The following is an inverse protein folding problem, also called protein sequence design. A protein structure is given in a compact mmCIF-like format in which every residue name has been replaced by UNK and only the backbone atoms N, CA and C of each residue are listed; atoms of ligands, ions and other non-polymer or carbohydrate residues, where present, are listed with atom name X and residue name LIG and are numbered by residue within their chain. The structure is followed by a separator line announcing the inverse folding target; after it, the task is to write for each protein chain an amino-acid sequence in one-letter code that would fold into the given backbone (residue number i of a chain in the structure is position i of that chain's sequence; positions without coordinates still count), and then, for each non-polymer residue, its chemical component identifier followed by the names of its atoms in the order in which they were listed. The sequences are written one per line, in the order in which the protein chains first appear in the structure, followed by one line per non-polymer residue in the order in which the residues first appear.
data_IF_832856588778
#
_entry.id   IF_832856588778
#
_cell.length_a   1.000
_cell.length_b   1.000
_cell.length_c   1.000
_cell.angle_alpha   90.00
_cell.angle_beta   90.00
_cell.angle_gamma   90.00
#
_symmetry.space_group_name_H-M   'P 1'
#
loop_
_entity.id
_entity.type
_entity.pdbx_description
1 polymer ?
#
# COMPACT_ATOMS: atom_id res chain seq x y z
N UNK A 1 -56.69 -24.02 -57.67
CA UNK A 1 -55.45 -23.91 -56.74
C UNK A 1 -54.36 -24.49 -57.35
N UNK A 2 -53.39 -24.17 -58.03
CA UNK A 2 -51.86 -24.49 -58.25
C UNK A 2 -51.19 -24.80 -57.41
N UNK A 3 -50.10 -26.08 -57.85
CA UNK A 3 -49.20 -26.41 -56.59
C UNK A 3 -48.37 -25.44 -56.04
N UNK A 4 -48.25 -24.33 -56.63
CA UNK A 4 -47.50 -23.29 -56.07
C UNK A 4 -47.93 -22.41 -55.30
N UNK A 5 -49.76 -22.66 -55.11
CA UNK A 5 -50.01 -21.87 -53.70
C UNK A 5 -50.30 -22.73 -52.87
N UNK A 6 -50.19 -24.13 -52.87
CA UNK A 6 -50.84 -25.39 -51.77
C UNK A 6 -48.73 -25.08 -51.22
N UNK A 7 -47.55 -25.05 -51.99
CA UNK A 7 -46.29 -24.91 -51.18
C UNK A 7 -45.89 -23.38 -50.55
N UNK A 8 -46.93 -22.70 -51.06
CA UNK A 8 -46.75 -21.07 -50.34
C UNK A 8 -47.93 -21.20 -49.22
N UNK A 9 -48.75 -21.36 -49.26
CA UNK A 9 -49.07 -21.72 -47.68
C UNK A 9 -49.08 -22.82 -46.92
N UNK A 10 -48.22 -23.44 -47.63
CA UNK A 10 -47.29 -24.61 -46.09
C UNK A 10 -46.03 -24.05 -45.82
N UNK A 11 -45.31 -22.87 -46.93
CA UNK A 11 -44.03 -22.72 -46.39
C UNK A 11 -44.67 -21.07 -45.39
N UNK A 12 -45.90 -20.59 -45.72
CA UNK A 12 -46.38 -19.50 -44.64
C UNK A 12 -46.96 -19.87 -43.28
N UNK A 13 -47.57 -21.41 -43.31
CA UNK A 13 -47.48 -22.01 -41.82
C UNK A 13 -46.27 -22.76 -41.21
N UNK A 14 -45.08 -22.83 -41.84
CA UNK A 14 -43.82 -23.43 -41.13
C UNK A 14 -43.32 -22.28 -40.84
N UNK A 15 -42.61 -21.11 -41.20
CA UNK A 15 -42.34 -19.57 -41.11
C UNK A 15 -43.36 -19.30 -39.95
N UNK A 16 -44.71 -19.17 -39.95
CA UNK A 16 -45.30 -18.68 -38.99
C UNK A 16 -45.44 -19.82 -37.95
N UNK A 17 -45.49 -20.61 -37.23
CA UNK A 17 -44.83 -21.68 -36.53
C UNK A 17 -43.21 -21.66 -35.94
N UNK A 18 -42.55 -21.38 -37.11
CA UNK A 18 -41.10 -21.07 -36.16
C UNK A 18 -40.95 -19.71 -35.85
N UNK A 19 -41.67 -18.38 -36.39
CA UNK A 19 -41.64 -17.37 -35.66
C UNK A 19 -43.03 -17.58 -34.50
N UNK A 20 -43.90 -17.70 -34.47
CA UNK A 20 -44.62 -17.84 -33.08
C UNK A 20 -44.26 -19.31 -32.05
N UNK A 21 -43.28 -19.56 -31.92
CA UNK A 21 -42.75 -20.45 -31.28
C UNK A 21 -41.19 -19.92 -30.78
N UNK A 22 -40.51 -19.41 -31.51
CA UNK A 22 -39.38 -19.02 -31.40
C UNK A 22 -39.71 -17.74 -29.62
N UNK A 23 -40.98 -16.67 -30.75
CA UNK A 23 -40.65 -15.97 -29.63
C UNK A 23 -41.49 -15.82 -28.25
N UNK A 24 -42.51 -16.88 -28.73
CA UNK A 24 -43.08 -17.41 -27.12
C UNK A 24 -42.03 -18.40 -26.23
N UNK A 25 -41.11 -18.68 -26.61
CA UNK A 25 -39.73 -19.65 -26.07
C UNK A 25 -39.38 -18.56 -25.37
N UNK A 26 -39.12 -17.31 -26.19
CA UNK A 26 -38.58 -16.18 -25.73
C UNK A 26 -38.65 -15.17 -24.24
N UNK A 27 -39.95 -15.02 -24.33
CA UNK A 27 -40.64 -14.65 -23.66
C UNK A 27 -40.73 -15.09 -22.60
N UNK A 28 -41.17 -16.29 -22.20
CA UNK A 28 -41.43 -17.79 -21.40
C UNK A 28 -39.84 -18.01 -20.58
N UNK A 29 -38.16 -17.32 -21.20
CA UNK A 29 -37.13 -18.00 -20.93
C UNK A 29 -36.91 -16.54 -20.39
N UNK A 30 -37.10 -15.00 -20.62
CA UNK A 30 -36.73 -14.03 -20.20
C UNK A 30 -37.68 -13.98 -18.69
N UNK A 31 -38.76 -14.28 -18.71
CA UNK A 31 -39.54 -13.98 -17.55
C UNK A 31 -39.24 -15.32 -16.46
N UNK A 32 -38.53 -16.26 -16.96
CA UNK A 32 -38.17 -17.54 -16.12
C UNK A 32 -36.23 -16.83 -16.02
N UNK A 33 -36.21 -16.57 -16.51
CA UNK A 33 -34.35 -15.64 -16.25
C UNK A 33 -34.70 -14.59 -15.27
N UNK A 34 -35.24 -13.85 -15.33
CA UNK A 34 -36.01 -12.74 -14.67
C UNK A 34 -36.55 -12.63 -13.38
N UNK A 35 -37.07 -13.88 -13.59
CA UNK A 35 -37.67 -14.51 -11.75
C UNK A 35 -36.37 -15.31 -11.38
N UNK A 36 -35.42 -15.91 -12.03
CA UNK A 36 -34.52 -17.01 -11.70
C UNK A 36 -33.58 -15.78 -10.62
N UNK A 37 -33.12 -14.57 -11.51
CA UNK A 37 -32.03 -14.06 -11.24
C UNK A 37 -32.64 -13.06 -9.65
N UNK A 38 -33.57 -12.81 -10.01
CA UNK A 38 -33.76 -12.06 -8.13
C UNK A 38 -33.69 -13.33 -6.90
N UNK A 39 -34.04 -14.30 -7.12
CA UNK A 39 -33.48 -15.18 -6.08
C UNK A 39 -32.08 -15.82 -5.71
N UNK A 40 -31.41 -15.46 -6.62
CA UNK A 40 -29.88 -15.46 -6.29
C UNK A 40 -29.37 -13.88 -6.02
N UNK A 41 -29.91 -12.49 -6.66
CA UNK A 41 -29.60 -11.70 -5.91
C UNK A 41 -29.83 -10.91 -5.01
N UNK A 42 -31.13 -11.31 -4.06
CA UNK A 42 -31.05 -11.23 -3.01
C UNK A 42 -30.09 -11.50 -1.72
N UNK A 43 -29.96 -12.87 -1.88
CA UNK A 43 -29.03 -13.58 -1.01
C UNK A 43 -27.62 -12.67 -1.37
N UNK A 44 -27.29 -12.99 -2.62
CA UNK A 44 -25.72 -11.92 -2.84
C UNK A 44 -25.71 -10.43 -2.16
N UNK A 45 -26.47 -9.83 -2.55
CA UNK A 45 -26.71 -8.42 -1.98
C UNK A 45 -26.61 -8.38 -0.65
N UNK A 46 -27.59 -9.31 -0.01
CA UNK A 46 -27.38 -9.37 1.78
C UNK A 46 -25.67 -10.07 2.01
N UNK A 47 -25.50 -10.83 1.16
CA UNK A 47 -24.11 -11.14 1.66
C UNK A 47 -23.36 -10.45 1.44
N UNK A 48 -23.14 -9.22 0.59
CA UNK A 48 -22.04 -8.34 0.55
C UNK A 48 -22.42 -7.14 1.42
N UNK A 49 -23.60 -6.72 1.84
CA UNK A 49 -24.46 -5.72 2.74
C UNK A 49 -23.35 -6.51 4.39
N UNK A 50 -23.58 -7.94 4.72
CA UNK A 50 -23.02 -8.63 5.82
C UNK A 50 -21.20 -8.40 5.78
N UNK A 51 -20.99 -8.58 4.65
CA UNK A 51 -19.53 -8.48 4.25
C UNK A 51 -19.17 -7.23 4.69
N UNK A 52 -19.57 -6.38 4.55
CA UNK A 52 -19.44 -4.70 4.64
C UNK A 52 -19.54 -4.30 6.07
N UNK A 53 -20.59 -4.98 6.82
CA UNK A 53 -20.67 -4.81 8.08
C UNK A 53 -20.15 -4.78 9.14
N UNK A 54 -19.87 -6.24 8.86
CA UNK A 54 -18.57 -7.13 9.56
C UNK A 54 -16.98 -6.48 9.30
N UNK A 55 -16.66 -5.56 8.32
CA UNK A 55 -15.65 -4.88 8.08
C UNK A 55 -15.49 -3.66 8.55
N UNK A 56 -17.03 -2.68 8.75
CA UNK A 56 -17.26 -1.98 9.40
C UNK A 56 -17.43 -1.96 10.81
N UNK A 57 -17.89 -3.11 11.47
CA UNK A 57 -17.40 -3.46 12.89
C UNK A 57 -16.09 -3.90 13.49
N UNK A 58 -15.45 -4.27 12.74
CA UNK A 58 -13.90 -4.54 12.64
C UNK A 58 -12.93 -3.20 12.83
N UNK A 59 -13.58 -2.60 11.91
CA UNK A 59 -12.52 -1.27 12.07
C UNK A 59 -12.86 -0.34 13.49
N UNK A 60 -14.35 -0.39 13.65
CA UNK A 60 -14.87 0.60 14.77
C UNK A 60 -14.29 -0.15 15.96
N UNK A 61 -14.20 -1.93 16.43
CA UNK A 61 -13.16 -2.17 17.09
C UNK A 61 -12.01 -1.81 17.67
N UNK A 62 -11.19 -2.30 15.99
CA UNK A 62 -9.73 -1.67 16.03
C UNK A 62 -9.22 -0.37 16.43
N UNK A 63 -9.73 0.86 16.13
CA UNK A 63 -9.87 1.91 16.32
C UNK A 63 -10.76 2.43 18.11
N UNK A 64 -11.04 1.67 18.60
CA UNK A 64 -11.50 1.91 19.84
C UNK A 64 -10.87 1.13 20.93
N UNK A 65 -9.82 -0.59 20.54
CA UNK A 65 -9.14 -0.93 20.93
C UNK A 65 -7.85 -0.42 20.25
N UNK A 66 -7.18 0.65 19.89
CA UNK A 66 -6.28 1.63 19.47
C UNK A 66 -6.30 2.59 20.30
N UNK A 67 -7.11 3.36 20.81
CA UNK A 67 -7.43 4.50 21.28
C UNK A 67 -7.12 4.35 22.99
N UNK A 68 -7.69 3.00 23.21
CA UNK A 68 -7.72 2.89 24.78
C UNK A 68 -6.03 2.12 25.06
N UNK A 69 -4.76 1.90 24.21
CA UNK A 69 -3.67 1.21 24.12
C UNK A 69 -2.99 2.02 24.75
N UNK A 70 -2.75 1.65 26.51
CA UNK A 70 -1.50 2.40 27.09
C UNK A 70 -0.41 2.54 26.44
N UNK A 71 0.20 3.34 26.49
CA UNK A 71 2.24 3.52 26.02
C UNK A 71 2.90 3.65 27.30
N UNK A 72 4.43 3.21 26.82
CA UNK A 72 5.66 3.63 28.07
C UNK A 72 6.20 4.02 26.85
N UNK A 73 7.05 5.25 27.55
CA UNK A 73 8.02 6.21 26.48
C UNK A 73 9.13 5.57 27.55
N UNK A 74 10.59 5.44 26.59
CA UNK A 74 11.62 5.00 26.93
C UNK A 74 12.60 5.97 26.66
N UNK A 75 13.38 6.83 27.02
CA UNK A 75 14.40 7.69 26.90
C UNK A 75 15.75 6.80 26.69
N UNK A 76 16.30 6.76 25.61
CA UNK A 76 17.96 6.32 25.40
C UNK A 76 18.57 7.60 25.91
N UNK A 77 19.66 7.58 26.30
CA UNK A 77 21.40 7.91 25.82
C UNK A 77 21.95 7.33 25.45
N UNK A 78 22.37 7.67 24.32
CA UNK A 78 23.52 7.25 23.64
C UNK A 78 24.89 7.60 24.32
N UNK A 79 25.69 6.50 24.52
CA UNK A 79 27.24 6.78 24.93
C UNK A 79 28.39 7.57 24.09
N UNK A 80 29.03 8.45 24.82
CA UNK A 80 29.69 9.77 24.08
C UNK A 80 30.65 9.13 22.61
N UNK A 81 30.93 7.81 22.62
CA UNK A 81 32.07 7.55 21.35
C UNK A 81 30.72 5.90 21.48
N UNK A 82 29.99 5.77 19.87
CA UNK A 82 29.64 4.88 19.27
C UNK A 82 30.10 4.30 17.91
N UNK A 83 30.83 3.32 18.09
CA UNK A 83 31.30 2.82 16.15
C UNK A 83 30.45 2.04 15.98
N UNK A 84 28.93 1.85 16.25
CA UNK A 84 28.34 0.86 15.78
C UNK A 84 27.87 1.30 14.37
N UNK A 85 28.37 -0.06 13.21
CA UNK A 85 28.08 0.04 12.18
C UNK A 85 26.43 0.24 11.71
N UNK A 86 26.16 0.62 10.44
CA UNK A 86 24.59 0.85 9.92
C UNK A 86 23.99 -0.47 9.86
N UNK A 87 24.95 -1.89 9.49
CA UNK A 87 24.79 -3.38 9.61
C UNK A 87 23.97 -3.66 11.40
N UNK A 88 24.73 -3.07 12.09
CA UNK A 88 24.50 -3.25 13.62
C UNK A 88 23.41 -3.05 13.73
N UNK A 89 23.07 -1.45 13.66
CA UNK A 89 21.32 -1.17 13.49
C UNK A 89 20.63 -1.65 12.84
N UNK A 90 20.73 -2.22 11.79
CA UNK A 90 19.66 -3.15 10.98
C UNK A 90 19.43 -4.47 11.77
N UNK A 91 20.65 -5.20 12.03
CA UNK A 91 19.82 -6.27 13.27
C UNK A 91 19.17 -6.12 14.24
N UNK A 92 19.36 -4.93 15.18
CA UNK A 92 18.52 -4.29 16.10
C UNK A 92 17.04 -4.44 15.33
N UNK A 93 17.09 -4.17 14.33
CA UNK A 93 15.47 -3.44 13.75
C UNK A 93 15.08 -4.79 13.49
N UNK A 94 15.85 -5.77 12.92
CA UNK A 94 15.15 -7.55 12.26
C UNK A 94 14.98 -8.28 14.35
N UNK A 95 15.69 -7.64 14.91
CA UNK A 95 15.07 -8.49 16.33
C UNK A 95 13.84 -7.52 16.59
N UNK A 96 13.33 -6.61 16.66
CA UNK A 96 12.27 -5.21 16.93
C UNK A 96 11.26 -5.92 16.38
N UNK A 97 11.62 -6.01 15.01
CA UNK A 97 10.56 -6.96 14.43
C UNK A 97 10.16 -7.67 14.58
N UNK A 98 10.71 -9.17 15.00
CA UNK A 98 10.31 -10.25 15.38
C UNK A 98 9.82 -9.84 17.04
N UNK A 99 9.97 -9.05 17.30
CA UNK A 99 9.07 -9.15 19.28
C UNK A 99 8.18 -8.63 18.56
N UNK A 100 7.62 -7.44 17.94
CA UNK A 100 6.16 -6.54 17.40
C UNK A 100 5.88 -7.19 16.57
N UNK A 101 5.76 -8.12 16.16
CA UNK A 101 5.44 -9.24 14.73
C UNK A 101 4.45 -10.39 15.86
N UNK A 102 4.85 -10.30 17.20
CA UNK A 102 4.00 -11.11 18.09
C UNK A 102 2.59 -10.77 18.14
N UNK A 103 1.32 -11.15 17.54
CA UNK A 103 -0.07 -10.82 17.61
C UNK A 103 -0.38 -11.98 18.95
N UNK A 104 -1.97 -11.62 19.71
CA UNK A 104 -2.74 -12.38 20.11
C UNK A 104 -3.58 -13.02 19.08
N UNK A 105 -4.36 -14.18 19.32
CA UNK A 105 -5.22 -14.17 18.16
C UNK A 105 -6.66 -13.28 17.91
N UNK A 106 -6.84 -12.44 19.40
CA UNK A 106 -7.80 -11.31 19.19
C UNK A 106 -7.52 -10.25 17.80
N UNK A 107 -5.97 -9.85 18.47
CA UNK A 107 -5.42 -8.67 17.29
C UNK A 107 -5.30 -9.32 15.80
N UNK A 108 -5.22 -10.71 15.70
CA UNK A 108 -5.14 -11.14 14.51
C UNK A 108 -6.70 -10.92 13.91
N UNK A 109 -7.69 -11.10 14.48
CA UNK A 109 -9.00 -11.51 14.22
C UNK A 109 -9.41 -9.83 13.89
N UNK A 110 -9.09 -8.84 14.94
CA UNK A 110 -9.62 -7.63 14.29
C UNK A 110 -8.36 -6.51 13.66
N UNK A 111 -7.61 -7.72 13.11
CA UNK A 111 -6.43 -6.97 12.31
C UNK A 111 -5.58 -5.66 13.05
N UNK A 112 -5.93 -5.57 14.55
CA UNK A 112 -4.36 -5.01 15.18
C UNK A 112 -3.16 -5.39 14.62
N UNK A 113 -2.46 -4.40 14.43
CA UNK A 113 -1.12 -4.39 14.08
C UNK A 113 -0.90 -3.85 15.33
N UNK A 114 0.19 -4.16 15.89
CA UNK A 114 1.26 -3.62 17.05
C UNK A 114 2.43 -2.96 16.60
N UNK A 115 2.33 -1.55 16.87
CA UNK A 115 3.70 -0.34 16.09
C UNK A 115 4.47 -0.03 17.86
N UNK A 116 5.69 0.25 17.47
CA UNK A 116 6.73 0.98 17.82
C UNK A 116 7.36 2.24 17.72
N UNK A 117 6.89 3.36 17.98
CA UNK A 117 7.50 4.55 17.70
C UNK A 117 8.65 5.08 18.20
N UNK A 118 9.79 5.52 16.71
CA UNK A 118 11.27 5.64 17.29
C UNK A 118 11.23 7.45 17.09
N UNK A 119 11.45 8.14 18.12
CA UNK A 119 11.13 10.06 18.16
C UNK A 119 12.74 10.89 18.34
N UNK A 120 12.53 10.88 17.91
CA UNK A 120 13.53 12.59 17.73
C UNK A 120 12.96 13.59 18.58
N UNK A 121 13.02 14.03 19.66
CA UNK A 121 13.01 15.49 20.32
C UNK A 121 13.45 16.56 20.95
N UNK A 122 12.82 17.49 20.46
CA UNK A 122 13.50 18.66 20.98
C UNK A 122 12.74 19.70 21.26
N UNK A 123 13.32 19.70 22.73
CA UNK A 123 12.85 21.77 23.26
C UNK A 123 13.81 22.27 23.72
N UNK A 124 13.50 23.62 24.25
CA UNK A 124 14.73 24.23 24.55
C UNK A 124 15.63 23.84 25.93
N UNK A 125 14.16 23.68 26.55
CA UNK A 125 15.15 22.85 27.84
C UNK A 125 15.82 22.01 28.37
N UNK A 126 14.93 20.80 27.68
CA UNK A 126 15.95 19.37 27.25
C UNK A 126 16.53 18.74 26.39
N UNK A 127 16.98 20.28 25.59
CA UNK A 127 17.53 19.88 24.40
C UNK A 127 17.20 18.83 23.49
N UNK A 128 18.26 17.76 22.68
CA UNK A 128 17.62 16.67 21.98
C UNK A 128 17.48 15.25 22.68
N UNK A 129 16.23 14.81 22.52
CA UNK A 129 16.13 13.37 23.22
C UNK A 129 15.75 12.61 22.49
N UNK A 130 16.41 10.98 22.46
CA UNK A 130 15.85 9.95 21.70
C UNK A 130 15.05 9.14 22.18
N UNK A 131 13.85 8.77 21.84
CA UNK A 131 12.46 8.00 22.54
C UNK A 131 12.05 6.98 21.94
N UNK A 132 11.92 5.79 22.67
CA UNK A 132 10.73 5.07 22.23
C UNK A 132 9.95 4.65 22.47
N UNK A 133 8.73 5.19 22.18
CA UNK A 133 6.99 4.56 23.03
C UNK A 133 6.88 3.07 22.49
N UNK A 134 6.61 2.17 23.60
CA UNK A 134 6.06 0.84 23.22
C UNK A 134 4.56 0.66 24.09
N UNK A 135 4.24 -0.46 24.23
CA UNK A 135 3.57 -1.28 25.17
C UNK A 135 4.06 -1.90 26.64
N UNK A 136 3.57 -1.38 27.72
CA UNK A 136 4.03 -2.24 29.09
C UNK A 136 4.43 -3.19 29.19
N UNK A 137 4.14 -4.45 28.03
CA UNK A 137 4.31 -6.04 27.64
C UNK A 137 5.58 -5.97 27.42
N UNK A 138 5.92 -4.98 26.51
CA UNK A 138 7.12 -4.88 25.68
C UNK A 138 8.59 -4.74 26.38
N UNK A 139 8.35 -3.92 26.75
CA UNK A 139 9.54 -2.54 28.10
C UNK A 139 10.17 -3.30 28.00
N UNK A 140 10.65 -4.61 28.75
CA UNK A 140 11.19 -5.17 29.47
C UNK A 140 12.33 -6.44 28.75
N UNK A 141 11.12 -6.26 27.49
CA UNK A 141 12.38 -7.45 26.46
C UNK A 141 12.91 -6.29 25.37
N UNK A 142 12.11 -5.32 25.14
CA UNK A 142 12.37 -3.99 24.35
C UNK A 142 14.10 -3.16 25.05
N UNK A 143 14.04 -3.29 26.47
CA UNK A 143 14.94 -2.81 27.16
C UNK A 143 16.22 -4.00 27.06
N UNK A 144 15.95 -4.67 27.57
CA UNK A 144 17.25 -5.95 27.03
C UNK A 144 17.93 -5.96 25.75
N UNK A 145 17.01 -5.57 24.74
CA UNK A 145 17.61 -5.71 23.36
C UNK A 145 18.60 -4.58 23.07
N UNK A 146 18.22 -3.29 23.75
CA UNK A 146 18.72 -2.26 23.59
C UNK A 146 19.86 -2.26 24.20
N UNK A 147 20.24 -2.85 25.48
CA UNK A 147 21.30 -3.14 26.38
C UNK A 147 22.06 -4.10 25.74
N UNK A 148 21.45 -5.38 24.86
CA UNK A 148 22.43 -5.89 24.38
C UNK A 148 23.08 -5.37 22.99
N UNK A 149 22.63 -4.17 22.45
CA UNK A 149 23.40 -3.62 21.77
C UNK A 149 24.10 -2.03 21.48
N UNK A 150 23.69 -1.52 22.94
CA UNK A 150 24.23 -0.27 23.58
C UNK A 150 24.30 -0.83 25.05
N UNK A 151 25.29 -1.38 25.63
CA UNK A 151 25.95 -1.78 26.63
C UNK A 151 25.93 -0.75 27.73
N UNK A 152 26.54 0.40 27.38
CA UNK A 152 26.65 1.67 27.88
C UNK A 152 25.73 2.75 27.57
N UNK A 153 24.41 2.31 27.15
CA UNK A 153 23.51 3.55 27.30
C UNK A 153 22.67 3.20 28.16
N UNK A 154 22.29 4.45 28.59
CA UNK A 154 21.14 4.63 29.29
C UNK A 154 19.61 4.51 29.29
N UNK A 155 18.74 3.79 29.93
CA UNK A 155 17.42 4.08 29.54
C UNK A 155 16.62 4.00 30.77
N UNK A 156 15.54 4.98 30.47
CA UNK A 156 14.65 5.81 31.60
C UNK A 156 13.47 5.74 31.46
N UNK A 157 12.78 5.07 31.82
CA UNK A 157 11.25 5.67 31.79
C UNK A 157 10.96 7.20 31.83
N UNK A 158 10.31 7.96 30.89
CA UNK A 158 9.96 9.14 31.14
C UNK A 158 8.26 9.34 30.99
N UNK A 159 7.53 11.05 31.70
CA UNK A 159 6.61 11.11 31.07
C UNK A 159 6.29 11.40 30.01
N UNK A 160 5.52 12.42 29.17
CA UNK A 160 4.74 12.53 27.84
C UNK A 160 5.29 13.83 27.66
N UNK A 161 6.23 14.22 26.90
CA UNK A 161 6.45 15.18 26.41
C UNK A 161 5.77 16.21 25.51
N UNK A 162 4.31 15.74 24.79
CA UNK A 162 3.58 16.80 23.83
C UNK A 162 3.11 17.98 25.91
N UNK A 163 2.69 18.82 25.40
CA UNK A 163 2.26 19.78 26.53
C UNK A 163 0.52 19.36 26.60
N UNK A 164 0.23 18.73 27.58
CA UNK A 164 -1.28 18.47 27.97
C UNK A 164 -2.12 19.87 28.65
N UNK A 165 -1.40 20.85 28.36
CA UNK A 165 -2.51 22.07 28.57
C UNK A 165 -2.95 23.02 27.65
N UNK A 166 -4.26 22.78 27.10
CA UNK A 166 -4.92 23.33 26.32
C UNK A 166 -4.42 24.98 26.40
N UNK A 167 -4.57 25.87 27.27
CA UNK A 167 -4.47 27.44 26.98
C UNK A 167 -3.12 27.42 26.68
N UNK A 168 -2.11 26.69 26.81
CA UNK A 168 -0.80 27.13 26.67
C UNK A 168 -1.17 26.93 24.84
N UNK A 169 -1.57 25.36 24.86
CA UNK A 169 -1.73 25.42 23.09
C UNK A 169 -2.24 26.20 22.16
N UNK A 170 -3.09 26.96 22.44
CA UNK A 170 -4.16 28.03 21.56
C UNK A 170 -3.16 29.22 21.58
N UNK A 171 -2.14 29.65 22.07
CA UNK A 171 -1.02 30.67 22.23
C UNK A 171 0.24 30.13 21.18
N UNK A 172 0.54 28.73 20.68
CA UNK A 172 1.35 28.93 19.76
C UNK A 172 0.72 28.06 18.04
N UNK A 173 1.25 28.10 17.26
CA UNK A 173 0.91 27.53 16.18
C UNK A 173 1.41 26.13 16.27
N UNK A 174 0.64 25.31 15.66
CA UNK A 174 1.13 23.97 15.60
C UNK A 174 0.75 22.96 14.61
N UNK A 175 1.44 22.56 14.10
CA UNK A 175 1.44 21.98 13.02
C UNK A 175 1.45 20.06 12.19
N UNK A 176 1.43 19.10 11.97
CA UNK A 176 1.44 17.95 12.31
C UNK A 176 1.73 17.56 10.71
N UNK A 177 2.71 16.92 9.92
CA UNK A 177 2.85 16.74 8.66
C UNK A 177 3.61 15.09 8.75
N UNK A 178 2.74 14.90 7.67
CA UNK A 178 3.23 12.94 7.34
C UNK A 178 3.62 13.42 6.24
N UNK A 179 4.79 12.18 5.98
CA UNK A 179 5.84 12.11 5.40
C UNK A 179 5.42 10.36 4.77
N UNK A 180 5.47 10.31 3.20
CA UNK A 180 5.27 9.51 2.34
C UNK A 180 5.42 8.78 1.70
N UNK A 181 6.33 7.72 0.64
CA UNK A 181 7.19 6.98 -0.02
C UNK A 181 6.21 7.86 -1.70
N UNK A 182 6.83 8.39 -3.10
CA UNK A 182 6.34 8.78 -3.64
C UNK A 182 5.99 7.93 -5.15
N UNK A 183 7.02 7.30 -4.79
CA UNK A 183 6.65 5.81 -5.94
C UNK A 183 6.25 4.69 -4.70
N UNK A 184 6.06 3.50 -5.34
CA UNK A 184 5.68 2.37 -4.78
C UNK A 184 6.67 1.54 -4.13
N UNK A 185 6.42 0.65 -2.98
CA UNK A 185 7.56 0.13 -1.88
C UNK A 185 8.83 -0.10 -2.60
N UNK A 186 8.55 -1.17 -3.78
CA UNK A 186 9.12 -2.13 -3.92
C UNK A 186 10.94 -1.19 -4.39
N UNK A 187 10.39 0.65 -4.90
CA UNK A 187 11.78 1.12 -5.14
C UNK A 187 12.71 1.49 -3.97
N UNK A 188 13.81 1.53 -3.72
CA UNK A 188 14.52 1.21 -2.08
C UNK A 188 15.05 2.94 -2.27
N UNK A 189 14.74 3.49 -1.14
CA UNK A 189 15.75 4.97 -0.86
C UNK A 189 16.82 4.92 -0.71
N UNK A 190 17.55 6.06 -1.14
CA UNK A 190 19.33 6.40 -1.31
C UNK A 190 19.86 5.74 0.27
N UNK A 191 20.81 4.92 0.36
CA UNK A 191 21.54 4.33 1.81
C UNK A 191 21.98 5.06 1.90
N UNK A 192 22.49 5.70 3.60
CA UNK A 192 23.70 5.92 4.13
C UNK A 192 24.41 5.54 5.29
N UNK A 193 25.05 4.43 4.60
CA UNK A 193 25.21 3.36 5.44
C UNK A 193 26.62 3.67 6.04
N UNK A 194 27.80 4.71 5.32
CA UNK A 194 29.32 5.08 5.44
C UNK A 194 28.85 6.19 6.78
N UNK A 195 28.35 6.11 8.00
CA UNK A 195 28.33 7.00 9.66
C UNK A 195 29.34 7.69 9.50
N UNK A 196 30.52 6.98 9.58
CA UNK A 196 31.73 7.31 10.27
C UNK A 196 31.93 8.96 8.95
N UNK A 197 31.74 9.02 7.60
CA UNK A 197 32.10 10.04 6.85
C UNK A 197 30.90 11.00 7.15
N UNK A 198 29.39 10.82 6.85
CA UNK A 198 28.39 11.49 6.95
C UNK A 198 27.52 10.88 7.87
N UNK A 199 26.90 11.81 9.05
CA UNK A 199 26.08 11.49 10.46
C UNK A 199 24.63 11.99 9.76
N UNK A 200 23.49 11.15 9.02
CA UNK A 200 22.27 11.88 8.63
C UNK A 200 21.31 12.38 9.71
N UNK A 201 21.70 11.61 10.55
CA UNK A 201 20.92 12.08 11.93
C UNK A 201 21.14 13.97 12.30
N UNK A 202 22.59 13.82 12.08
CA UNK A 202 22.90 15.67 12.49
C UNK A 202 22.51 16.46 11.45
N UNK A 203 21.82 16.40 10.33
CA UNK A 203 20.87 16.78 9.35
C UNK A 203 19.72 16.89 9.76
N UNK A 204 19.40 16.16 10.50
CA UNK A 204 17.67 16.12 11.05
C UNK A 204 17.96 17.48 12.43
N UNK A 205 18.86 16.46 13.11
CA UNK A 205 19.00 17.36 14.36
C UNK A 205 19.43 19.18 14.12
N UNK A 206 20.07 19.25 13.30
CA UNK A 206 20.26 20.72 13.30
C UNK A 206 19.45 21.50 13.30
N UNK A 207 17.97 20.89 12.17
CA UNK A 207 17.04 21.74 12.36
C UNK A 207 16.01 21.89 13.30
N UNK A 208 16.74 20.94 14.92
CA UNK A 208 15.72 20.82 15.82
C UNK A 208 16.37 21.98 16.99
N UNK A 209 17.77 22.49 16.35
CA UNK A 209 17.92 23.68 17.56
C UNK A 209 17.33 24.92 17.35
N UNK A 210 18.02 25.72 18.52
CA UNK A 210 17.28 27.21 18.84
C UNK A 210 16.43 27.40 18.67
N UNK A 211 15.48 26.30 19.61
CA UNK A 211 13.77 26.27 20.04
C UNK A 211 14.10 27.60 21.01
N UNK A 212 12.87 28.55 21.12
CA UNK A 212 12.70 29.58 21.99
C UNK A 212 11.76 28.94 22.83
N UNK A 213 11.11 29.49 24.22
CA UNK A 213 10.51 29.36 25.03
C UNK A 213 9.13 28.75 24.82
N UNK A 214 8.82 27.14 25.10
CA UNK A 214 7.53 26.73 24.90
C UNK A 214 7.36 26.17 23.37
N UNK A 215 8.76 25.99 22.49
CA UNK A 215 8.64 25.66 21.06
C UNK A 215 9.18 23.84 21.38
N UNK A 216 8.53 22.99 20.46
CA UNK A 216 8.54 21.80 20.25
C UNK A 216 8.57 21.47 18.70
N UNK A 217 9.95 20.51 18.21
CA UNK A 217 9.89 19.20 17.55
C UNK A 217 9.70 18.45 17.48
N UNK A 218 9.05 17.16 16.97
CA UNK A 218 8.80 15.75 17.46
C UNK A 218 9.53 15.36 15.80
N UNK A 219 10.30 14.31 15.69
CA UNK A 219 10.26 13.73 14.90
C UNK A 219 9.59 12.12 14.80
N UNK A 220 8.69 11.35 14.77
CA UNK A 220 8.53 10.42 14.67
C UNK A 220 8.21 9.40 13.79
N UNK A 221 9.11 8.07 13.58
CA UNK A 221 8.97 7.12 12.84
C UNK A 221 8.00 5.47 13.95
N UNK A 222 6.71 5.85 13.10
CA UNK A 222 6.10 4.83 13.63
C UNK A 222 6.32 3.41 13.08
N UNK A 223 6.89 2.56 13.05
CA UNK A 223 7.07 0.91 12.98
C UNK A 223 6.34 0.17 13.23
N UNK A 224 5.56 -0.57 12.30
CA UNK A 224 4.67 -1.68 12.44
C UNK A 224 4.75 -2.49 11.92
N UNK A 225 5.41 -3.86 11.99
CA UNK A 225 5.99 -5.29 11.35
C UNK A 225 4.86 -5.50 9.93
N UNK A 226 4.98 -5.84 8.90
CA UNK A 226 4.31 -6.27 7.62
C UNK A 226 4.99 -7.19 6.99
N UNK A 227 3.77 -8.10 6.18
CA UNK A 227 4.49 -9.05 5.50
C UNK A 227 3.60 -8.90 3.85
N UNK A 228 3.51 -8.11 3.02
CA UNK A 228 3.62 -7.86 1.87
C UNK A 228 2.97 -8.90 1.13
N UNK A 229 2.20 -9.47 0.50
CA UNK A 229 1.81 -10.47 -0.91
C UNK A 229 2.85 -9.87 -1.80
N UNK A 230 2.76 -8.19 -1.98
CA UNK A 230 3.57 -7.60 -3.29
C UNK A 230 4.54 -8.04 -3.56
N UNK A 231 5.51 -8.47 -2.13
CA UNK A 231 6.57 -9.29 -2.13
C UNK A 231 7.06 -10.14 -3.58
N UNK A 232 5.99 -11.04 -3.28
CA UNK A 232 6.43 -12.22 -4.11
C UNK A 232 5.49 -12.02 -5.96
N UNK A 233 4.70 -10.67 -5.30
CA UNK A 233 4.70 -10.58 -7.22
C UNK A 233 6.02 -9.95 -7.27
N UNK A 234 6.25 -8.78 -7.12
CA UNK A 234 7.60 -8.51 -7.12
C UNK A 234 8.52 -9.46 -7.58
N UNK A 235 8.93 -10.30 -6.97
CA UNK A 235 10.12 -11.51 -7.10
C UNK A 235 9.45 -12.39 -8.47
N UNK A 236 8.20 -12.31 -8.42
CA UNK A 236 7.71 -12.82 -9.91
C UNK A 236 7.85 -11.98 -11.39
N UNK A 237 8.07 -10.57 -10.89
CA UNK A 237 8.53 -9.95 -12.11
C UNK A 237 10.15 -9.37 -12.09
N UNK A 238 10.91 -9.67 -10.99
CA UNK A 238 11.81 -9.74 -11.01
C UNK A 238 12.63 -11.20 -11.97
N UNK A 239 12.25 -12.45 -11.61
CA UNK A 239 12.26 -13.19 -12.55
C UNK A 239 11.79 -12.88 -13.93
N UNK A 240 11.09 -12.36 -14.43
CA UNK A 240 10.06 -12.16 -15.94
C UNK A 240 10.94 -11.17 -16.37
N UNK A 241 11.50 -10.58 -15.65
CA UNK A 241 12.10 -9.68 -16.47
C UNK A 241 11.77 -7.94 -16.85
N UNK A 242 10.64 -8.43 -16.04
CA UNK A 242 9.79 -6.51 -16.31
C UNK A 242 9.57 -5.97 -15.06
N UNK A 243 10.46 -6.56 -14.51
CA UNK A 243 10.07 -5.71 -12.65
C UNK A 243 10.18 -3.87 -12.64
N UNK A 244 11.00 -3.28 -13.27
CA UNK A 244 10.92 -1.80 -13.88
C UNK A 244 9.54 -1.10 -14.08
N UNK A 245 9.26 -2.23 -15.26
CA UNK A 245 7.67 -1.96 -15.51
C UNK A 245 6.30 -1.70 -15.10
N UNK A 246 6.77 -3.08 -13.88
CA UNK A 246 5.95 -3.43 -12.79
C UNK A 246 5.99 -1.80 -12.06
N UNK A 247 6.74 -1.61 -11.22
CA UNK A 247 6.98 -0.44 -10.66
C UNK A 247 6.61 1.21 -10.89
N UNK A 248 6.84 0.70 -12.16
CA UNK A 248 6.62 2.53 -12.82
C UNK A 248 4.86 2.45 -13.46
N UNK A 249 4.17 1.42 -13.11
CA UNK A 249 2.63 1.15 -13.75
C UNK A 249 2.28 2.65 -12.68
N UNK A 250 1.07 3.19 -12.74
CA UNK A 250 0.22 4.26 -12.09
C UNK A 250 -0.65 3.44 -11.39
N UNK A 251 -0.13 3.14 -10.13
CA UNK A 251 -1.50 2.03 -9.17
C UNK A 251 -2.49 3.24 -9.01
N UNK A 252 -4.03 2.37 -9.11
CA UNK A 252 -4.58 3.42 -8.80
C UNK A 252 -5.48 2.81 -7.76
N UNK A 253 -5.61 4.11 -6.55
CA UNK A 253 -6.94 3.58 -5.57
C UNK A 253 -8.08 2.53 -5.40
N UNK A 254 -8.37 1.68 -4.82
CA UNK A 254 -8.95 0.29 -4.32
C UNK A 254 -10.15 0.69 -5.04
N UNK A 255 -10.69 1.50 -5.02
CA UNK A 255 -11.74 2.01 -4.91
C UNK A 255 -12.45 2.11 -7.08
N UNK A 256 -10.94 2.25 -7.25
CA UNK A 256 -11.21 2.58 -9.24
C UNK A 256 -10.81 1.23 -9.89
N UNK A 257 -10.07 0.51 -9.27
CA UNK A 257 -9.89 -0.85 -9.88
C UNK A 257 -11.13 -1.73 -9.67
N UNK A 258 -11.85 -1.56 -8.15
CA UNK A 258 -12.96 -2.53 -7.92
C UNK A 258 -13.86 -1.77 -8.96
N UNK A 259 -14.29 -0.78 -9.24
CA UNK A 259 -15.58 0.17 -10.50
C UNK A 259 -14.79 -0.50 -11.85
N UNK A 260 -13.42 -0.17 -12.44
CA UNK A 260 -12.74 -0.74 -13.43
C UNK A 260 -13.20 -2.13 -13.54
N UNK A 261 -12.71 -2.97 -12.52
CA UNK A 261 -12.95 -4.68 -13.16
C UNK A 261 -13.84 -5.05 -12.73
N UNK A 262 -15.07 -4.07 -12.09
CA UNK A 262 -16.90 -4.21 -12.66
C UNK A 262 -17.28 -4.28 -14.14
N UNK A 263 -16.18 -2.64 -14.64
CA UNK A 263 -16.96 -2.65 -15.84
C UNK A 263 -16.04 -3.43 -17.00
N UNK A 264 -14.88 -3.68 -16.67
CA UNK A 264 -14.38 -4.76 -17.46
C UNK A 264 -14.99 -5.89 -17.58
N UNK A 265 -15.60 -6.60 -16.55
CA UNK A 265 -16.52 -8.06 -16.82
C UNK A 265 -18.00 -7.57 -17.94
N UNK A 266 -18.30 -6.20 -17.42
CA UNK A 266 -19.32 -5.96 -18.14
C UNK A 266 -19.02 -5.73 -19.46
N UNK A 267 -18.01 -5.00 -19.88
CA UNK A 267 -17.43 -4.94 -21.38
C UNK A 267 -17.15 -6.36 -21.79
N UNK A 268 -16.64 -7.66 -21.20
CA UNK A 268 -16.43 -8.72 -21.38
C UNK A 268 -17.70 -9.24 -21.75
N UNK A 269 -18.46 -9.43 -20.94
CA UNK A 269 -19.95 -9.99 -21.65
C UNK A 269 -20.26 -9.47 -22.43
N UNK A 270 -20.66 -8.12 -22.66
CA UNK A 270 -20.98 -7.61 -23.74
C UNK A 270 -20.18 -8.24 -25.36
N UNK A 271 -19.03 -8.38 -25.01
CA UNK A 271 -17.85 -8.88 -26.33
C UNK A 271 -18.36 -10.23 -26.45
N UNK A 272 -18.59 -11.03 -25.36
CA UNK A 272 -19.08 -12.33 -25.66
C UNK A 272 -20.56 -12.41 -26.12
N UNK A 273 -21.50 -11.59 -26.00
CA UNK A 273 -22.63 -11.58 -26.64
C UNK A 273 -22.41 -10.83 -28.23
N UNK A 274 -22.12 -9.96 -28.31
CA UNK A 274 -22.03 -8.98 -29.28
C UNK A 274 -20.83 -10.56 -30.51
N UNK A 275 -19.92 -11.35 -29.96
CA UNK A 275 -18.73 -11.78 -30.39
C UNK A 275 -19.68 -13.33 -30.85
N UNK A 276 -20.26 -13.79 -29.86
CA UNK A 276 -21.20 -14.72 -30.12
C UNK A 276 -21.99 -14.97 -31.50
N UNK A 277 -22.45 -14.05 -31.25
CA UNK A 277 -23.31 -13.40 -32.37
C UNK A 277 -22.72 -12.99 -34.29
N UNK A 278 -21.70 -12.86 -34.00
CA UNK A 278 -20.72 -12.88 -34.71
C UNK A 278 -20.17 -13.64 -35.43
N UNK A 279 -19.26 -14.58 -34.43
CA UNK A 279 -18.97 -15.83 -34.83
C UNK A 279 -19.38 -16.57 -35.58
N UNK A 280 -21.33 -16.72 -34.91
CA UNK A 280 -22.00 -17.63 -35.68
C UNK A 280 -22.09 -17.08 -37.00
N UNK A 281 -22.28 -15.65 -37.22
CA UNK A 281 -22.10 -14.96 -39.37
C UNK A 281 -20.50 -15.75 -39.64
N UNK A 282 -19.73 -15.31 -38.87
CA UNK A 282 -18.63 -15.73 -39.48
C UNK A 282 -18.79 -16.93 -40.07
N UNK A 283 -19.29 -17.82 -38.98
CA UNK A 283 -19.03 -19.22 -39.19
C UNK A 283 -19.67 -19.77 -40.04
N UNK A 284 -20.63 -19.82 -40.30
CA UNK A 284 -22.03 -19.63 -41.81
C UNK A 284 -21.24 -19.53 -42.77
N UNK A 285 -19.74 -18.92 -43.20
CA UNK A 285 -19.61 -17.83 -44.31
C UNK A 285 -17.73 -17.94 -44.55
N UNK A 286 -17.30 -18.58 -43.48
CA UNK A 286 -15.82 -18.40 -43.63
C UNK A 286 -15.04 -19.96 -43.95
N UNK A 287 -14.32 -20.23 -45.00
CA UNK A 287 -13.90 -21.35 -44.55
C UNK A 287 -12.76 -22.06 -43.25
N UNK A 288 -13.08 -23.54 -42.75
CA UNK A 288 -12.15 -24.31 -41.52
C UNK A 288 -10.92 -23.91 -41.94
N UNK A 289 -10.03 -24.17 -43.14
CA UNK A 289 -8.80 -23.53 -42.74
C UNK A 289 -8.10 -22.30 -42.88
N UNK A 290 -8.99 -21.23 -43.17
CA UNK A 290 -8.74 -20.00 -43.04
C UNK A 290 -8.73 -19.31 -41.26
N UNK A 291 -9.94 -20.13 -40.36
CA UNK A 291 -9.92 -19.87 -39.30
C UNK A 291 -8.56 -20.73 -38.19
N UNK A 292 -8.59 -21.58 -39.00
CA UNK A 292 -7.29 -22.34 -37.90
C UNK A 292 -5.91 -21.36 -38.45
N UNK A 293 -6.00 -20.65 -39.42
CA UNK A 293 -4.22 -20.39 -39.97
C UNK A 293 -4.32 -18.25 -38.94
N UNK A 294 -5.61 -17.83 -38.98
CA UNK A 294 -6.09 -16.91 -37.55
C UNK A 294 -5.36 -16.86 -36.19
N UNK A 295 -5.74 -18.39 -36.03
CA UNK A 295 -5.62 -18.89 -34.52
C UNK A 295 -4.17 -18.95 -34.04
N UNK A 296 -3.62 -19.64 -34.99
CA UNK A 296 -1.95 -20.06 -35.34
C UNK A 296 -1.07 -18.90 -35.17
N UNK A 297 -1.63 -18.10 -35.97
CA UNK A 297 -0.96 -16.75 -36.05
C UNK A 297 -1.05 -15.79 -34.46
N UNK A 298 -2.17 -15.71 -34.01
CA UNK A 298 -2.45 -15.02 -33.22
C UNK A 298 -1.51 -15.96 -31.72
N UNK A 299 -1.44 -17.25 -30.92
CA UNK A 299 -0.82 -17.96 -30.99
C UNK A 299 0.75 -17.50 -30.89
N UNK A 300 1.36 -17.71 -32.04
CA UNK A 300 2.73 -17.21 -32.60
C UNK A 300 2.75 -15.91 -32.38
N UNK A 301 1.82 -15.25 -32.86
CA UNK A 301 2.34 -13.60 -31.94
C UNK A 301 2.78 -13.46 -30.53
N UNK A 302 1.43 -14.14 -29.94
CA UNK A 302 2.04 -14.36 -28.48
C UNK A 302 2.99 -14.34 -27.86
N UNK A 303 4.01 -15.66 -28.31
CA UNK A 303 4.48 -16.39 -27.84
C UNK A 303 6.08 -15.67 -28.48
N UNK A 304 6.06 -14.89 -29.25
CA UNK A 304 7.65 -14.05 -29.95
C UNK A 304 7.10 -12.98 -28.84
N UNK A 305 6.03 -12.12 -28.40
CA UNK A 305 6.25 -11.14 -27.30
C UNK A 305 6.41 -11.47 -26.37
N UNK A 306 6.22 -12.75 -25.96
CA UNK A 306 6.56 -13.20 -24.64
C UNK A 306 8.65 -14.06 -24.56
N UNK A 307 8.83 -13.91 -25.83
CA UNK A 307 10.12 -14.28 -26.20
C UNK A 307 11.15 -12.86 -25.85
N UNK A 308 10.96 -12.07 -26.75
CA UNK A 308 11.50 -10.86 -26.64
C UNK A 308 11.55 -10.01 -25.50
N UNK A 309 10.14 -10.12 -24.19
CA UNK A 309 10.68 -9.51 -23.20
C UNK A 309 11.42 -10.49 -22.08
N UNK A 310 11.89 -11.63 -22.06
CA UNK A 310 12.75 -12.66 -21.43
C UNK A 310 14.04 -12.09 -22.45
N UNK A 311 14.37 -11.82 -23.76
CA UNK A 311 15.62 -11.39 -24.14
C UNK A 311 16.41 -10.16 -24.13
N UNK A 312 15.93 -9.03 -23.37
CA UNK A 312 16.08 -7.89 -23.26
C UNK A 312 16.91 -7.99 -22.21
N UNK A 313 17.92 -7.30 -22.92
CA UNK A 313 19.45 -6.78 -22.10
C UNK A 313 18.95 -5.79 -21.06
N UNK A 314 19.72 -5.95 -19.69
CA UNK A 314 19.30 -4.58 -18.85
C UNK A 314 20.73 -4.12 -18.92
N UNK A 315 20.77 -2.22 -19.04
CA UNK A 315 21.40 -2.00 -18.49
C UNK A 315 22.28 -1.75 -17.27
N UNK A 316 23.74 -1.70 -17.41
CA UNK A 316 24.30 -1.41 -16.01
C UNK A 316 23.75 -0.90 -14.66
N UNK A 317 23.16 0.07 -14.60
CA UNK A 317 22.22 1.42 -14.06
C UNK A 317 20.95 0.05 -13.56
N UNK A 318 20.11 -0.49 -14.22
CA UNK A 318 18.79 -1.01 -14.20
C UNK A 318 18.89 -2.32 -13.39
N UNK A 319 20.31 -2.82 -13.90
CA UNK A 319 20.91 -4.23 -13.24
C UNK A 319 21.09 -3.61 -11.54
N UNK A 320 21.74 -2.37 -11.46
CA UNK A 320 22.08 -2.18 -9.86
C UNK A 320 20.76 -1.66 -9.01
N UNK A 321 19.88 -1.41 -10.12
CA UNK A 321 18.57 -0.67 -9.44
C UNK A 321 17.86 -2.11 -9.49
N UNK A 322 17.78 -3.36 -9.78
CA UNK A 322 16.81 -4.58 -9.35
C UNK A 322 17.94 -5.06 -8.62
N UNK A 323 18.95 -5.18 -8.35
CA UNK A 323 20.34 -5.85 -7.15
C UNK A 323 19.51 -5.14 -5.66
N UNK A 324 19.33 -3.49 -6.30
CA UNK A 324 18.92 -2.94 -4.58
C UNK A 324 17.43 -3.00 -4.24
N UNK A 325 16.69 -3.21 -5.27
CA UNK A 325 15.15 -3.70 -5.47
C UNK A 325 15.48 -5.29 -4.55
N UNK A 326 16.15 -6.10 -4.89
CA UNK A 326 16.15 -7.56 -4.52
C UNK A 326 16.48 -7.35 -3.22
N UNK A 327 17.67 -6.57 -2.56
CA UNK A 327 18.40 -6.38 -1.55
C UNK A 327 17.15 -5.91 -0.37
N UNK A 328 16.35 -4.90 -0.30
CA UNK A 328 15.30 -4.21 0.08
C UNK A 328 14.31 -5.64 0.10
N UNK A 329 13.65 -5.69 -0.66
CA UNK A 329 12.44 -6.81 -0.09
C UNK A 329 12.69 -7.94 0.36
N UNK A 330 13.78 -8.59 0.95
CA UNK A 330 14.57 -9.76 1.47
C UNK A 330 14.35 -9.08 2.96
N UNK A 331 14.78 -8.05 3.11
CA UNK A 331 14.83 -7.41 4.58
C UNK A 331 13.36 -7.64 5.53
N UNK A 332 13.11 -7.54 6.17
CA UNK A 332 11.69 -7.74 7.50
C UNK A 332 11.35 -6.35 7.03
N UNK A 333 9.72 -6.56 6.31
CA UNK A 333 9.06 -5.10 5.97
C UNK A 333 8.66 -4.60 7.09
N UNK A 334 8.43 -3.44 7.53
CA UNK A 334 7.67 -2.76 8.31
C UNK A 334 6.67 -1.72 7.03
N UNK A 335 5.23 -1.62 7.74
CA UNK A 335 4.18 -0.39 8.00
C UNK A 335 5.36 0.61 8.48
N UNK A 336 5.39 1.54 8.11
CA UNK A 336 6.17 2.74 8.32
C UNK A 336 5.08 4.04 8.27
N UNK A 337 5.09 4.84 9.41
CA UNK A 337 3.90 6.93 9.53
C UNK A 337 5.67 7.39 9.70
N UNK A 338 6.08 8.42 9.67
CA UNK A 338 6.90 9.17 9.74
C UNK A 338 6.20 10.57 9.73
N UNK A 339 6.15 11.10 11.03
CA UNK A 339 5.64 12.64 11.66
C UNK A 339 6.64 13.03 11.78
N UNK A 340 5.65 14.80 11.40
CA UNK A 340 6.92 15.90 12.34
C UNK A 340 5.50 16.63 12.62
N UNK A 341 6.11 16.74 14.20
CA UNK A 341 5.37 18.23 14.88
C UNK A 341 6.06 19.32 15.25
N UNK A 342 5.35 20.44 14.85
CA UNK A 342 6.44 21.65 15.09
C UNK A 342 5.41 22.72 15.70
N UNK A 343 5.89 22.72 16.88
CA UNK A 343 5.06 23.83 17.75
C UNK A 343 6.27 25.24 18.05
N UNK A 344 5.19 26.36 17.33
CA UNK A 344 6.25 27.50 17.15
C UNK A 344 5.20 28.45 17.63
N UNK A 345 6.22 30.15 18.21
CA UNK A 345 5.23 30.73 18.36
C UNK A 345 4.38 31.68 17.08
N UNK A 346 5.01 31.42 15.69
CA UNK A 346 4.75 32.14 14.58
C UNK A 346 4.42 30.93 13.37
N UNK A 347 3.57 31.10 12.87
CA UNK A 347 2.92 30.28 12.04
C UNK A 347 3.83 30.26 10.90
N UNK A 348 4.65 31.28 10.59
CA UNK A 348 5.42 31.65 9.29
C UNK A 348 6.82 30.85 9.80
N UNK A 349 7.53 30.85 11.25
CA UNK A 349 8.51 30.05 11.66
C UNK A 349 7.96 28.19 11.92
N UNK A 350 6.94 27.99 12.22
CA UNK A 350 6.37 26.73 11.94
C UNK A 350 6.61 25.87 10.64
N UNK A 351 6.34 26.84 9.51
CA UNK A 351 6.59 26.17 7.79
C UNK A 351 7.75 26.69 7.98
N UNK A 352 8.69 27.58 8.08
CA UNK A 352 10.35 27.60 7.43
C UNK A 352 10.42 26.31 8.40
N UNK A 353 10.32 25.57 9.56
CA UNK A 353 10.67 24.98 10.19
C UNK A 353 10.64 23.30 9.64
N UNK A 354 9.09 23.07 8.98
CA UNK A 354 8.44 22.26 8.47
C UNK A 354 9.46 21.81 7.01
N UNK A 355 9.70 23.19 6.28
CA UNK A 355 10.46 22.76 5.04
C UNK A 355 11.66 22.70 5.24
N UNK A 356 12.55 23.63 6.20
CA UNK A 356 13.97 22.88 6.72
C UNK A 356 14.11 21.53 7.12
N UNK A 357 13.15 20.98 7.92
CA UNK A 357 13.17 19.26 8.46
C UNK A 357 12.92 18.36 7.11
N UNK A 358 12.23 19.55 6.20
CA UNK A 358 11.83 18.25 4.57
C UNK A 358 13.19 18.56 4.15
N UNK A 359 13.89 19.34 3.45
CA UNK A 359 14.95 19.17 3.30
C UNK A 359 16.44 18.58 3.88
N UNK A 360 16.22 18.32 5.27
CA UNK A 360 17.12 16.99 5.59
C UNK A 360 17.06 15.82 5.21
N UNK A 361 15.89 15.60 4.77
CA UNK A 361 15.54 14.21 4.19
C UNK A 361 15.99 13.93 2.92
N UNK A 362 16.77 14.89 2.47
CA UNK A 362 17.50 14.76 0.72
C UNK A 362 18.15 13.56 0.93
N UNK A 363 19.65 13.81 1.98
CA UNK A 363 20.36 12.44 1.45
C UNK A 363 19.42 11.35 1.23
N UNK A 364 18.16 10.70 1.94
CA UNK A 364 17.81 9.51 1.29
C UNK A 364 17.03 9.62 0.24
N UNK A 365 17.36 11.33 -0.31
CA UNK A 365 16.68 10.59 -2.05
C UNK A 365 17.28 10.25 -2.95
N UNK A 366 16.93 9.50 -3.90
CA UNK A 366 17.18 8.95 -4.66
C UNK A 366 16.76 9.74 -6.00
N UNK A 367 17.82 10.52 -6.77
CA UNK A 367 17.44 10.85 -8.19
C UNK A 367 16.37 10.43 -9.00
N UNK A 368 16.22 9.43 -9.21
CA UNK A 368 15.81 8.46 -10.50
C UNK A 368 14.66 6.99 -9.70
N UNK A 369 14.30 6.89 -8.49
CA UNK A 369 13.68 5.58 -8.34
C UNK A 369 13.24 6.05 -6.82
N UNK A 370 13.15 6.70 -5.90
CA UNK A 370 12.56 7.59 -4.74
C UNK A 370 12.51 8.22 -4.10
N UNK A 371 11.46 8.86 -3.33
CA UNK A 371 11.52 10.31 -2.50
C UNK A 371 10.97 10.22 -1.26
N UNK A 372 10.91 10.99 -0.35
CA UNK A 372 9.80 10.79 0.97
C UNK A 372 9.40 12.11 0.18
N UNK A 373 8.01 12.43 0.21
CA UNK A 373 6.92 13.74 0.23
C UNK A 373 5.95 13.77 1.46
N UNK A 374 6.04 15.16 1.74
CA UNK A 374 4.50 15.40 2.65
C UNK A 374 3.50 14.92 1.93
N UNK A 375 2.83 13.87 2.90
CA UNK A 375 1.49 13.76 2.32
C UNK A 375 0.35 14.83 2.73
N UNK A 376 0.29 15.97 1.41
CA UNK A 376 -0.69 16.73 1.01
C UNK A 376 -2.30 15.78 0.69
N UNK A 377 -2.53 15.17 1.37
CA UNK A 377 -4.22 14.21 1.82
C UNK A 377 -5.21 15.53 1.60
N UNK A 378 -6.47 15.37 0.96
CA UNK A 378 -7.71 15.88 1.06
C UNK A 378 -8.04 15.70 2.02
N UNK A 379 -7.28 14.61 3.21
CA UNK A 379 -8.35 14.46 4.41
C UNK A 379 -7.08 14.72 5.78
N UNK A 380 -6.35 15.65 5.60
CA UNK A 380 -5.49 15.55 7.18
C UNK A 380 -6.00 16.34 7.94
N UNK A 381 -7.29 15.75 8.76
CA UNK A 381 -8.32 16.13 9.83
C UNK A 381 -8.28 14.74 9.75
N UNK A 382 -7.72 14.13 11.24
CA UNK A 382 -8.09 12.97 12.11
C UNK A 382 -6.84 13.15 13.05
#
# INVERSE_FOLDING_TARGET
MTSTDLKNFELGNILNRLFNNGFKSQDEFLTSAYNSWSVYLFPLVFAVLLIVLLLVLRLIIRVKRSAKEVSVLLEITPPAITEKSAYTTQELFKTIHGLVFKRTLLDKVVGKNRATSFEIVSTQNQGIRYLIRTTPGQVNTLKRNIYSYLPQGGIKVVDEYIPTDYESLERFHSKIVEFKLAKPFGLPLERQDVLKEHDPVAYITGQMTKLAPGELISLQIILSPTKSREVKVIEGHIKQGDVLEYLNKTEYPLFIRALGGIFKVAINICKELIGGVLSVFQEAGADPESLRRMRSYEIQSKLRMNESKLQREYTPYELELIQSIQEKIKQPLFDSVIRLLVIGKDKYEVEARISSMTSSFEPFVSSTYQELRINRGLFNFI
#
